data_IF_640346484104
#
_entry.id   IF_640346484104
#
_cell.length_a   1.000
_cell.length_b   1.000
_cell.length_c   1.000
_cell.angle_alpha   90.00
_cell.angle_beta   90.00
_cell.angle_gamma   90.00
#
_symmetry.space_group_name_H-M   'P 1'
#
loop_
_entity.id
_entity.type
_entity.pdbx_description
1 polymer ?
#
# COMPACT_ATOMS: atom_id res chain seq x y z
N UNK A 1 47.41 30.48 -11.84
CA UNK A 1 48.27 31.51 -12.00
C UNK A 1 47.00 32.77 -12.30
N UNK A 2 47.31 33.75 -11.69
CA UNK A 2 46.34 34.98 -11.83
C UNK A 2 44.57 34.37 -11.16
N UNK A 3 44.92 35.04 -9.88
CA UNK A 3 44.57 36.40 -9.28
C UNK A 3 43.57 37.44 -10.06
N UNK A 4 42.72 38.08 -9.14
CA UNK A 4 42.47 39.33 -9.30
C UNK A 4 41.76 39.40 -8.01
N UNK A 5 42.14 40.88 -7.59
CA UNK A 5 41.88 41.37 -6.39
C UNK A 5 41.19 42.62 -6.54
N UNK A 6 40.39 43.39 -6.32
CA UNK A 6 40.11 44.90 -5.56
C UNK A 6 38.40 44.41 -5.37
N UNK A 7 37.91 45.55 -4.26
CA UNK A 7 38.72 46.14 -3.51
C UNK A 7 37.58 47.00 -2.35
N UNK A 8 37.66 47.30 -1.26
CA UNK A 8 37.06 48.15 -0.46
C UNK A 8 36.69 49.26 -0.93
N UNK A 9 35.45 49.94 -0.18
CA UNK A 9 35.19 51.50 0.64
C UNK A 9 33.39 51.27 0.65
N UNK A 10 33.06 52.11 1.81
CA UNK A 10 33.15 52.64 3.00
C UNK A 10 31.88 53.18 3.36
N UNK A 11 31.24 53.36 4.81
CA UNK A 11 30.55 53.94 5.63
C UNK A 11 29.04 54.48 5.39
N UNK A 12 28.25 54.27 5.99
CA UNK A 12 26.65 54.59 5.77
C UNK A 12 26.25 54.24 7.58
N UNK A 13 26.42 55.35 8.61
CA UNK A 13 25.64 55.06 9.48
C UNK A 13 23.96 55.28 9.37
N UNK A 14 23.70 54.32 10.14
CA UNK A 14 21.82 54.69 10.54
C UNK A 14 21.10 54.38 11.28
N UNK A 15 21.02 55.17 12.44
CA UNK A 15 20.38 54.43 14.01
C UNK A 15 18.95 53.73 13.55
N UNK A 16 19.00 52.63 14.27
CA UNK A 16 17.49 52.05 14.55
C UNK A 16 17.03 51.25 15.77
N UNK A 17 17.31 52.32 16.73
CA UNK A 17 16.80 51.50 18.15
C UNK A 17 15.54 51.08 17.92
N UNK A 18 15.47 50.14 18.40
CA UNK A 18 14.08 49.02 18.36
C UNK A 18 14.06 47.44 18.90
N UNK A 19 14.00 47.26 20.10
CA UNK A 19 13.17 46.54 20.72
C UNK A 19 14.21 45.07 20.96
N UNK A 20 14.87 44.47 21.84
CA UNK A 20 15.03 44.00 22.58
C UNK A 20 13.89 43.46 23.31
N UNK A 21 13.56 42.33 22.49
CA UNK A 21 11.89 41.73 23.32
C UNK A 21 13.30 39.98 23.48
N UNK A 22 13.03 40.18 24.57
CA UNK A 22 13.90 38.66 25.23
C UNK A 22 13.31 37.58 24.89
N UNK A 23 14.43 36.71 24.56
CA UNK A 23 14.65 35.35 24.14
C UNK A 23 13.37 34.55 25.76
N UNK A 24 12.71 34.31 25.47
CA UNK A 24 12.26 32.96 25.76
C UNK A 24 12.58 32.14 25.01
N UNK A 25 12.63 30.77 25.51
CA UNK A 25 12.46 28.99 24.75
C UNK A 25 11.00 29.01 25.11
N UNK A 26 10.72 29.33 24.48
CA UNK A 26 8.91 29.11 23.59
C UNK A 26 9.54 27.27 22.74
N UNK A 27 10.20 26.54 23.37
CA UNK A 27 10.19 25.43 23.06
C UNK A 27 8.66 25.32 22.78
N UNK A 28 8.32 25.14 21.10
CA UNK A 28 7.01 25.03 20.86
C UNK A 28 6.80 23.47 21.50
N UNK A 29 5.63 23.14 21.77
CA UNK A 29 5.04 22.21 22.25
C UNK A 29 4.43 21.86 20.93
N UNK A 30 4.93 21.15 19.64
CA UNK A 30 4.11 20.50 19.05
C UNK A 30 4.29 19.54 20.52
N UNK A 31 2.44 19.81 21.05
CA UNK A 31 2.00 18.18 21.04
C UNK A 31 2.37 17.42 20.39
N UNK A 32 3.32 16.52 20.42
CA UNK A 32 3.18 15.23 19.92
C UNK A 32 1.86 14.65 19.56
N UNK A 33 1.44 14.45 18.64
CA UNK A 33 -0.02 13.89 18.05
C UNK A 33 0.41 12.78 18.34
N UNK A 34 0.08 12.10 20.01
CA UNK A 34 0.17 10.57 20.38
C UNK A 34 -1.01 10.05 19.04
N UNK A 35 -0.32 9.43 18.52
CA UNK A 35 -1.17 8.22 17.53
C UNK A 35 -2.04 6.72 18.39
N UNK A 36 -3.18 6.70 18.77
CA UNK A 36 -3.28 5.68 19.39
C UNK A 36 -3.58 4.02 19.04
N UNK A 37 -3.87 3.02 20.02
CA UNK A 37 -3.91 1.52 19.21
C UNK A 37 -5.51 1.83 18.70
N UNK A 38 -5.86 1.23 17.98
CA UNK A 38 -7.43 0.95 17.37
C UNK A 38 -7.26 1.92 15.89
N UNK A 39 -6.97 2.82 15.70
CA UNK A 39 -6.93 3.42 14.89
C UNK A 39 -5.70 3.11 13.84
N UNK A 40 -6.00 3.19 12.10
CA UNK A 40 -4.84 2.96 11.29
C UNK A 40 -4.76 4.47 10.63
N UNK A 41 -3.67 4.50 10.22
CA UNK A 41 -2.74 5.76 9.61
C UNK A 41 -2.63 5.56 7.89
N UNK A 42 -2.73 6.46 7.11
CA UNK A 42 -1.77 6.30 5.77
C UNK A 42 -1.23 7.53 5.39
N UNK A 43 0.12 7.15 4.80
CA UNK A 43 0.69 7.74 4.23
C UNK A 43 0.97 7.80 2.80
N UNK A 44 0.99 8.36 1.47
CA UNK A 44 0.60 8.48 -0.11
C UNK A 44 2.11 8.69 -0.25
N UNK A 45 2.95 8.11 -0.95
CA UNK A 45 4.29 8.48 -1.31
C UNK A 45 4.55 8.13 -3.36
N UNK A 46 5.08 9.03 -3.84
CA UNK A 46 5.21 8.88 -5.32
C UNK A 46 6.12 7.62 -5.00
N UNK A 47 5.84 6.12 -6.28
CA UNK A 47 6.83 5.49 -6.67
C UNK A 47 6.33 4.67 -8.05
N UNK A 48 6.85 5.58 -8.95
CA UNK A 48 6.79 5.26 -10.35
C UNK A 48 6.77 3.89 -10.75
N UNK A 49 7.75 3.18 -10.29
CA UNK A 49 8.52 2.03 -10.55
C UNK A 49 9.35 1.32 -9.35
N UNK A 50 9.33 0.56 -8.75
CA UNK A 50 9.48 -0.02 -7.94
C UNK A 50 10.83 -0.81 -8.35
N UNK A 51 12.06 -0.94 -7.74
CA UNK A 51 12.81 -2.08 -8.42
C UNK A 51 12.61 -3.63 -7.45
N UNK A 52 11.57 -3.82 -7.91
CA UNK A 52 11.24 -5.03 -7.27
C UNK A 52 12.24 -6.15 -7.02
N UNK A 53 13.38 -6.36 -7.88
CA UNK A 53 14.36 -7.42 -7.92
C UNK A 53 15.61 -6.68 -6.51
N UNK A 54 15.64 -5.02 -6.01
CA UNK A 54 16.41 -4.81 -4.93
C UNK A 54 15.79 -4.91 -3.35
N UNK A 55 14.13 -4.78 -4.17
CA UNK A 55 13.03 -5.17 -2.40
C UNK A 55 12.86 -6.62 -2.27
N UNK A 56 13.01 -7.77 -3.41
CA UNK A 56 13.43 -9.34 -3.23
C UNK A 56 14.42 -9.24 -2.43
N UNK A 57 15.69 -8.94 -2.98
CA UNK A 57 16.94 -9.67 -2.46
C UNK A 57 17.15 -8.59 -1.03
N UNK A 58 16.50 -7.73 -0.43
CA UNK A 58 16.70 -6.92 0.61
C UNK A 58 15.59 -8.07 1.40
N UNK A 59 14.65 -8.08 0.95
CA UNK A 59 13.54 -9.00 1.97
C UNK A 59 14.26 -10.35 2.30
N UNK A 60 14.97 -10.97 1.23
CA UNK A 60 15.78 -11.97 1.49
C UNK A 60 16.72 -11.63 2.61
N UNK A 61 17.18 -11.10 2.57
CA UNK A 61 18.67 -10.99 3.88
C UNK A 61 17.78 -10.68 5.21
N UNK A 62 16.55 -10.11 5.04
CA UNK A 62 16.03 -9.92 6.55
C UNK A 62 15.06 -10.95 7.17
N UNK A 63 15.10 -12.02 5.68
CA UNK A 63 14.30 -13.47 6.57
C UNK A 63 12.94 -13.10 6.29
N UNK A 64 12.33 -12.44 5.09
CA UNK A 64 11.24 -12.63 5.01
C UNK A 64 10.52 -13.81 4.56
N UNK A 65 8.96 -14.21 4.51
CA UNK A 65 8.18 -15.27 4.09
C UNK A 65 7.77 -14.15 2.58
N UNK A 66 8.26 -15.09 1.40
CA UNK A 66 8.01 -14.21 0.03
C UNK A 66 7.06 -15.08 -0.73
N UNK A 67 6.18 -14.35 -1.39
CA UNK A 67 5.33 -15.20 -2.12
C UNK A 67 5.64 -14.41 -3.36
N UNK A 68 5.63 -14.99 -4.77
CA UNK A 68 6.39 -14.65 -5.84
C UNK A 68 4.86 -15.34 -6.72
N UNK A 69 4.16 -14.47 -7.39
CA UNK A 69 3.13 -15.32 -8.54
C UNK A 69 3.49 -14.70 -10.09
N UNK A 70 3.46 -14.82 -11.12
CA UNK A 70 3.81 -14.87 -12.14
C UNK A 70 3.13 -15.90 -13.35
N UNK A 71 1.66 -14.79 -12.99
CA UNK A 71 0.50 -15.61 -14.14
C UNK A 71 -0.18 -16.29 -12.72
N UNK A 72 -0.49 -17.68 -13.29
CA UNK A 72 -1.32 -18.57 -12.23
C UNK A 72 0.20 -19.72 -11.70
N UNK A 73 1.51 -19.33 -11.62
CA UNK A 73 2.44 -19.91 -11.27
C UNK A 73 2.14 -18.92 -9.67
N UNK A 74 2.49 -20.01 -8.59
CA UNK A 74 3.00 -19.05 -7.14
C UNK A 74 4.02 -20.27 -6.58
N UNK A 75 5.07 -19.08 -6.39
CA UNK A 75 6.33 -20.06 -5.71
C UNK A 75 6.46 -19.00 -4.00
N UNK A 76 7.01 -19.90 -3.28
CA UNK A 76 7.40 -19.65 -1.60
C UNK A 76 8.35 -19.60 -1.50
N UNK A 77 9.40 -18.78 -0.89
CA UNK A 77 10.82 -18.62 -0.29
C UNK A 77 10.66 -17.66 1.42
N UNK A 78 11.57 -18.51 2.12
CA UNK A 78 12.18 -17.89 3.18
C UNK A 78 12.97 -17.84 3.34
N UNK A 79 13.30 -16.05 3.85
CA UNK A 79 15.18 -15.87 2.93
C UNK A 79 15.18 -16.09 2.01
N UNK A 80 16.32 -16.99 1.32
CA UNK A 80 16.72 -16.99 0.53
C UNK A 80 16.19 -18.83 0.26
N UNK A 81 15.95 -19.39 0.85
CA UNK A 81 15.61 -20.79 0.61
C UNK A 81 14.02 -21.22 -0.04
N UNK A 82 13.58 -21.80 -1.10
CA UNK A 82 12.96 -21.89 -1.64
C UNK A 82 11.90 -23.02 -1.06
N UNK A 83 10.71 -22.81 -0.77
CA UNK A 83 9.88 -24.18 -0.43
C UNK A 83 9.19 -24.97 -1.32
N UNK A 84 9.41 -25.90 -1.66
CA UNK A 84 8.96 -26.68 -2.85
C UNK A 84 7.29 -27.42 -2.27
N UNK A 85 7.45 -27.58 -0.87
CA UNK A 85 6.67 -28.01 -0.01
C UNK A 85 5.43 -27.22 -0.67
N UNK A 86 5.77 -26.15 -0.15
CA UNK A 86 4.43 -24.98 0.05
C UNK A 86 3.40 -24.74 -1.04
N UNK A 87 2.47 -24.82 -1.13
CA UNK A 87 1.31 -24.67 -1.34
C UNK A 87 0.24 -23.50 -1.80
N UNK A 88 -0.34 -22.92 -2.14
CA UNK A 88 -1.50 -22.00 -1.99
C UNK A 88 -2.56 -22.15 -0.64
N UNK A 89 -3.01 -23.48 -1.13
CA UNK A 89 -3.94 -24.14 -0.23
C UNK A 89 -3.58 -24.08 1.36
N UNK A 90 -2.08 -24.29 1.51
CA UNK A 90 -1.76 -24.09 2.66
C UNK A 90 -0.81 -22.97 3.44
N UNK A 91 -1.16 -21.62 2.51
CA UNK A 91 -0.73 -20.80 2.71
C UNK A 91 -0.70 -20.12 4.17
N UNK A 92 -1.83 -20.12 4.67
CA UNK A 92 -2.27 -19.76 6.27
C UNK A 92 -0.91 -20.54 7.36
N UNK A 93 -0.87 -22.44 6.90
CA UNK A 93 -0.20 -23.04 8.02
C UNK A 93 1.51 -22.44 8.13
N UNK A 94 1.86 -21.88 7.21
CA UNK A 94 3.31 -21.85 6.81
C UNK A 94 3.72 -20.00 6.48
N UNK A 95 2.96 -19.40 6.40
CA UNK A 95 3.68 -18.07 5.71
C UNK A 95 3.27 -17.04 7.01
N UNK A 96 4.67 -17.43 7.79
CA UNK A 96 3.90 -16.25 9.20
C UNK A 96 4.65 -14.60 8.15
N UNK A 97 4.93 -14.04 9.50
CA UNK A 97 5.61 -12.32 9.39
C UNK A 97 6.95 -12.50 9.71
N UNK A 98 7.58 -11.76 9.13
CA UNK A 98 7.03 -10.16 8.05
C UNK A 98 7.36 -11.01 6.45
N UNK A 99 5.79 -10.32 5.79
CA UNK A 99 5.78 -10.57 4.19
C UNK A 99 5.88 -10.14 3.31
N UNK A 100 6.74 -10.52 2.34
CA UNK A 100 6.28 -9.91 0.86
C UNK A 100 5.60 -10.82 0.07
N UNK A 101 4.70 -9.87 -0.84
CA UNK A 101 3.94 -10.37 -2.06
C UNK A 101 4.59 -9.59 -3.18
N UNK A 102 5.01 -10.74 -4.24
CA UNK A 102 5.22 -10.28 -5.58
C UNK A 102 4.43 -10.35 -6.61
N UNK A 103 3.76 -9.82 -7.29
CA UNK A 103 2.93 -10.21 -8.49
C UNK A 103 2.99 -9.28 -9.32
N UNK A 104 3.44 -9.81 -10.86
CA UNK A 104 3.53 -8.86 -11.98
C UNK A 104 5.09 -7.21 -11.65
N UNK A 105 4.28 -6.30 -11.30
CA UNK A 105 4.99 -5.17 -11.06
C UNK A 105 4.32 -4.61 -9.53
N UNK A 106 3.91 -5.20 -8.89
CA UNK A 106 3.35 -5.18 -7.81
C UNK A 106 3.69 -5.66 -6.46
N UNK A 107 3.85 -5.56 -5.39
CA UNK A 107 3.66 -5.43 -4.40
C UNK A 107 3.21 -4.98 -3.02
N UNK A 108 3.45 -6.33 -2.04
CA UNK A 108 2.47 -6.17 -0.80
C UNK A 108 3.76 -6.23 0.67
N UNK A 109 4.10 -5.06 1.25
CA UNK A 109 4.98 -5.43 2.46
C UNK A 109 3.93 -5.57 3.80
N UNK A 110 4.33 -6.48 4.49
CA UNK A 110 3.49 -6.62 5.84
C UNK A 110 3.57 -6.97 6.90
N UNK A 111 3.94 -6.51 7.72
CA UNK A 111 4.99 -6.45 9.04
C UNK A 111 3.82 -6.54 10.44
N UNK A 112 4.38 -6.93 11.26
CA UNK A 112 3.51 -7.77 12.11
C UNK A 112 4.47 -7.48 13.63
N UNK A 113 4.89 -6.52 13.83
CA UNK A 113 6.03 -6.04 15.19
C UNK A 113 5.33 -6.21 16.38
N UNK A 114 5.85 -5.72 17.65
CA UNK A 114 5.74 -5.99 19.29
C UNK A 114 4.74 -5.09 19.16
N UNK A 115 4.99 -3.60 18.35
CA UNK A 115 4.23 -2.34 18.83
C UNK A 115 3.50 -1.87 17.88
N UNK A 116 3.36 -2.51 16.38
CA UNK A 116 2.40 -1.93 15.37
C UNK A 116 2.55 -2.66 14.45
N UNK A 117 1.60 -3.05 13.59
CA UNK A 117 0.86 -3.41 11.94
C UNK A 117 1.77 -2.30 11.45
N UNK A 118 2.17 -2.91 10.09
CA UNK A 118 2.32 -1.80 8.87
C UNK A 118 2.56 -2.80 7.52
N UNK A 119 1.29 -1.70 6.66
CA UNK A 119 1.31 -2.44 5.04
C UNK A 119 1.97 -1.19 4.54
N UNK A 120 2.66 -1.85 3.55
CA UNK A 120 3.63 -1.47 2.54
C UNK A 120 3.06 -1.62 0.62
N UNK A 121 2.08 -1.30 0.22
CA UNK A 121 1.22 -1.61 -0.79
C UNK A 121 1.00 -0.08 -1.46
N UNK A 122 0.63 -0.66 -3.33
CA UNK A 122 0.18 0.14 -4.19
C UNK A 122 -0.69 0.68 -3.99
N UNK A 123 -0.83 2.16 -3.80
CA UNK A 123 -2.33 2.77 -3.81
C UNK A 123 -3.51 2.40 -4.94
N UNK A 124 -4.64 2.24 -4.56
CA UNK A 124 -6.04 2.14 -5.07
C UNK A 124 -6.75 3.48 -5.82
N UNK A 125 -6.02 4.35 -4.72
CA UNK A 125 -6.50 6.00 -5.17
C UNK A 125 -5.69 7.10 -6.01
N UNK A 126 -4.29 6.84 -5.98
CA UNK A 126 -3.68 7.71 -6.53
C UNK A 126 -2.49 6.80 -7.52
N UNK A 127 -3.20 7.31 -8.66
CA UNK A 127 -2.19 6.61 -9.74
C UNK A 127 -0.65 6.31 -9.61
N UNK A 128 0.40 5.13 -9.26
CA UNK A 128 1.50 5.72 -9.38
C UNK A 128 2.33 5.99 -8.25
N UNK A 129 1.55 5.85 -7.17
CA UNK A 129 2.09 6.05 -5.71
C UNK A 129 1.68 4.94 -5.33
N UNK A 130 2.48 4.73 -4.06
CA UNK A 130 2.48 3.70 -2.82
C UNK A 130 1.76 4.28 -1.51
N UNK A 131 1.76 4.03 -0.67
CA UNK A 131 1.18 3.92 0.07
C UNK A 131 1.67 2.95 1.80
N UNK A 132 1.91 3.57 2.90
CA UNK A 132 2.07 2.92 4.07
C UNK A 132 1.30 3.35 5.01
N UNK A 133 0.60 1.94 5.42
CA UNK A 133 -0.65 2.17 6.00
C UNK A 133 0.17 1.25 7.54
N UNK A 134 0.13 1.97 8.52
CA UNK A 134 0.01 1.59 10.31
C UNK A 134 -0.99 2.02 10.75
N UNK A 135 -0.14 0.56 11.85
CA UNK A 135 -1.61 0.73 12.57
C UNK A 135 -1.03 0.27 14.08
N UNK A 136 -1.00 1.32 15.18
CA UNK A 136 -0.20 1.35 16.12
C UNK A 136 -0.98 -0.05 16.97
N UNK A 137 -0.40 -0.77 17.72
CA UNK A 137 -0.85 -1.84 19.12
C UNK A 137 -0.76 -1.07 20.16
N UNK A 138 0.07 0.00 20.15
CA UNK A 138 0.15 0.73 21.63
C UNK A 138 0.40 2.67 21.25
N UNK A 139 -0.05 2.88 22.05
CA UNK A 139 0.45 4.62 21.85
C UNK A 139 2.15 5.18 21.32
N UNK A 140 1.72 5.28 20.48
CA UNK A 140 3.44 6.16 19.46
C UNK A 140 3.07 7.34 19.05
N UNK A 141 4.01 8.34 19.43
CA UNK A 141 4.03 9.76 18.51
C UNK A 141 4.00 9.66 17.42
N UNK A 142 3.56 10.68 16.83
CA UNK A 142 3.52 10.62 15.16
C UNK A 142 5.07 10.40 14.57
N UNK A 143 5.93 11.15 14.88
CA UNK A 143 7.38 10.83 14.80
C UNK A 143 8.28 10.08 14.88
N UNK A 144 7.70 9.01 15.89
CA UNK A 144 8.19 7.35 16.04
C UNK A 144 7.40 6.73 15.13
N UNK A 145 6.02 6.67 14.34
CA UNK A 145 5.37 6.53 13.24
C UNK A 145 6.60 6.53 11.43
N UNK A 146 6.61 7.82 11.59
CA UNK A 146 7.35 8.46 10.74
C UNK A 146 8.54 7.84 10.55
N UNK A 147 9.55 7.89 11.98
CA UNK A 147 11.03 6.92 11.94
C UNK A 147 11.07 5.75 11.17
N UNK A 148 9.93 5.25 11.82
CA UNK A 148 9.95 3.40 11.87
C UNK A 148 9.56 2.74 10.01
N UNK A 149 8.41 3.79 9.54
CA UNK A 149 8.14 3.69 8.14
C UNK A 149 9.10 4.46 7.47
N UNK A 150 9.68 5.23 7.53
CA UNK A 150 11.15 5.64 6.56
C UNK A 150 12.22 4.67 6.77
N UNK A 151 12.48 3.85 7.63
CA UNK A 151 13.31 2.71 8.32
C UNK A 151 12.91 2.00 7.47
N UNK A 152 11.33 1.39 7.89
CA UNK A 152 11.71 0.14 6.72
C UNK A 152 11.59 0.53 4.98
N UNK A 153 10.92 1.44 4.38
CA UNK A 153 11.01 2.00 2.86
C UNK A 153 12.78 1.81 3.01
N UNK A 154 13.62 2.22 3.57
CA UNK A 154 14.68 2.11 3.58
C UNK A 154 15.57 0.97 3.78
N UNK A 155 15.29 -0.07 4.59
CA UNK A 155 15.65 -1.11 4.71
C UNK A 155 15.66 -2.28 4.06
N UNK A 156 14.35 -2.30 2.79
CA UNK A 156 14.03 -2.71 1.60
C UNK A 156 14.20 -2.34 0.91
N UNK A 157 14.15 -0.77 0.75
CA UNK A 157 15.49 -0.42 -0.65
C UNK A 157 14.34 0.73 -1.49
N UNK A 158 13.03 0.79 -0.78
CA UNK A 158 12.09 1.04 -1.58
C UNK A 158 12.42 2.53 -1.77
N UNK A 159 13.08 3.23 -0.98
CA UNK A 159 13.43 4.76 -0.84
C UNK A 159 14.62 4.51 -0.70
N UNK A 160 15.60 5.64 -1.46
CA UNK A 160 17.26 5.73 -1.10
C UNK A 160 17.76 6.54 0.10
N UNK A 161 18.23 6.05 1.04
CA UNK A 161 19.08 6.60 1.99
C UNK A 161 19.81 8.15 1.78
N UNK A 162 19.88 8.78 0.79
CA UNK A 162 19.88 10.03 0.24
C UNK A 162 18.58 10.83 0.11
N UNK A 163 17.07 10.47 0.07
CA UNK A 163 16.32 10.85 0.02
C UNK A 163 15.63 11.42 1.00
N UNK A 164 16.54 11.71 1.87
CA UNK A 164 16.50 12.26 3.39
C UNK A 164 15.07 13.88 3.43
N UNK A 165 14.65 14.18 2.24
CA UNK A 165 13.42 14.57 2.54
C UNK A 165 12.30 14.58 2.31
N UNK A 166 11.87 12.70 1.96
CA UNK A 166 10.61 12.51 2.18
C UNK A 166 10.32 12.28 2.86
N UNK A 167 9.41 13.45 3.66
CA UNK A 167 8.17 13.41 4.49
C UNK A 167 6.91 12.41 4.22
N UNK A 168 6.95 11.75 4.96
CA UNK A 168 5.87 10.99 5.29
C UNK A 168 4.30 11.68 5.98
N UNK A 169 3.89 12.43 5.19
CA UNK A 169 2.68 13.14 5.02
C UNK A 169 1.31 11.69 6.05
N UNK A 170 1.02 11.60 7.28
CA UNK A 170 -0.02 10.41 7.62
C UNK A 170 -1.13 10.99 8.04
N UNK A 171 -2.06 10.72 7.62
CA UNK A 171 -3.98 10.71 7.98
C UNK A 171 -4.07 9.87 8.56
N UNK A 172 -5.28 9.90 9.42
CA UNK A 172 -6.12 8.34 9.97
C UNK A 172 -7.01 8.23 9.39
N UNK A 173 -6.87 6.83 8.90
CA UNK A 173 -7.58 6.08 7.86
C UNK A 173 -9.10 5.55 8.53
N UNK A 174 -10.18 6.49 8.46
CA UNK A 174 -11.74 6.03 9.21
C UNK A 174 -12.55 4.83 8.68
N UNK A 175 -12.73 3.86 8.90
CA UNK A 175 -12.98 2.51 8.62
C UNK A 175 -14.45 2.96 8.50
N UNK A 176 -15.02 3.24 7.05
CA UNK A 176 -16.63 3.46 7.05
C UNK A 176 -16.93 1.90 6.74
N UNK A 177 -17.91 1.60 7.71
CA UNK A 177 -18.53 -0.16 7.48
C UNK A 177 -19.50 -0.13 5.95
N UNK A 178 -19.76 0.16 4.95
CA UNK A 178 -20.19 0.48 4.05
C UNK A 178 -19.67 1.39 3.49
N UNK A 179 -18.24 1.79 2.53
CA UNK A 179 -18.36 2.86 1.99
C UNK A 179 -19.03 2.76 0.68
N UNK A 180 -19.77 3.83 0.28
CA UNK A 180 -20.11 4.16 -1.03
C UNK A 180 -18.88 4.32 -2.00
N UNK A 181 -18.51 3.64 -3.53
CA UNK A 181 -18.06 3.75 -4.21
C UNK A 181 -18.05 5.81 -4.53
N UNK A 182 -16.95 6.07 -4.82
CA UNK A 182 -17.29 7.56 -5.74
C UNK A 182 -18.27 7.32 -7.31
N UNK A 183 -18.55 8.65 -7.43
CA UNK A 183 -18.98 8.68 -8.75
C UNK A 183 -18.30 7.96 -9.79
N UNK A 184 -18.90 7.71 -10.87
CA UNK A 184 -17.87 6.94 -12.17
C UNK A 184 -17.12 5.77 -11.64
N UNK A 185 -17.58 5.07 -10.43
CA UNK A 185 -16.84 4.02 -9.69
C UNK A 185 -17.89 2.81 -9.90
N UNK A 186 -18.06 1.77 -11.25
CA UNK A 186 -18.79 0.45 -11.20
C UNK A 186 -18.36 -0.72 -10.17
N UNK A 187 -18.50 -0.19 -8.97
CA UNK A 187 -17.96 -1.92 -7.96
C UNK A 187 -19.04 -2.14 -6.93
N UNK A 188 -19.08 -3.27 -6.54
CA UNK A 188 -19.62 -3.85 -5.52
C UNK A 188 -18.87 -2.57 -4.31
N UNK A 189 -19.88 -2.42 -3.19
CA UNK A 189 -19.12 -1.82 -2.08
C UNK A 189 -18.57 -2.47 -1.20
N UNK A 190 -18.55 -3.85 -1.08
CA UNK A 190 -17.84 -4.85 -0.71
C UNK A 190 -16.19 -4.62 -1.04
N UNK A 191 -16.58 -4.76 -2.68
CA UNK A 191 -14.81 -4.67 -2.92
C UNK A 191 -14.13 -3.74 -2.77
N UNK A 192 -15.25 -2.38 -2.97
CA UNK A 192 -15.06 -0.69 -2.57
C UNK A 192 -14.22 -0.47 -0.95
N UNK A 193 -15.24 -1.72 0.06
CA UNK A 193 -14.18 -1.58 0.83
C UNK A 193 -12.80 -2.12 1.56
N UNK A 194 -12.65 -3.55 0.75
CA UNK A 194 -11.59 -4.26 0.65
C UNK A 194 -10.40 -2.86 0.02
N UNK A 195 -10.56 -2.25 -1.04
CA UNK A 195 -9.77 -1.40 -1.38
C UNK A 195 -8.93 0.20 0.22
N UNK A 196 -10.20 -0.32 0.88
CA UNK A 196 -9.69 1.29 1.77
C UNK A 196 -9.41 0.59 2.85
N UNK A 197 -9.35 -1.22 3.05
CA UNK A 197 -8.96 -1.95 4.52
C UNK A 197 -7.84 -1.24 4.54
N UNK A 198 -7.39 -1.50 6.21
CA UNK A 198 -5.98 -1.20 6.53
C UNK A 198 -5.21 -2.16 6.15
N UNK A 199 -5.62 -4.07 6.43
CA UNK A 199 -5.00 -4.82 5.80
C UNK A 199 -6.31 -5.70 4.95
N UNK A 200 -5.82 -5.56 3.94
CA UNK A 200 -6.60 -6.08 2.85
C UNK A 200 -6.89 -8.07 2.86
N UNK A 201 -5.48 -8.78 3.83
CA UNK A 201 -5.89 -10.10 3.93
C UNK A 201 -6.63 -10.46 5.15
N UNK A 202 -6.60 -9.37 6.25
CA UNK A 202 -7.43 -9.52 7.63
C UNK A 202 -9.21 -9.63 6.96
N UNK A 203 -9.17 -8.17 6.63
CA UNK A 203 -10.82 -7.95 6.35
C UNK A 203 -11.24 -8.86 5.16
N UNK A 204 -10.54 -9.28 4.19
CA UNK A 204 -11.04 -10.84 3.16
C UNK A 204 -10.87 -11.85 4.01
N UNK A 205 -10.28 -12.19 4.73
CA UNK A 205 -10.66 -13.18 5.50
C UNK A 205 -12.25 -13.05 6.51
N UNK A 206 -11.85 -11.85 7.51
CA UNK A 206 -13.29 -11.52 8.13
C UNK A 206 -14.35 -11.53 7.45
N UNK A 207 -14.76 -11.31 6.02
CA UNK A 207 -15.81 -11.06 5.23
C UNK A 207 -15.78 -12.37 4.57
N UNK A 208 -15.33 -13.34 4.29
CA UNK A 208 -15.07 -14.79 3.58
C UNK A 208 -14.73 -14.78 2.54
N UNK A 209 -14.09 -13.84 1.85
CA UNK A 209 -13.63 -13.86 0.55
C UNK A 209 -12.29 -14.12 0.85
N UNK A 210 -11.63 -15.35 -0.25
CA UNK A 210 -10.60 -15.64 -0.62
C UNK A 210 -9.70 -14.69 -1.65
N UNK A 211 -8.37 -14.02 -0.83
CA UNK A 211 -7.44 -13.47 -1.60
C UNK A 211 -6.61 -14.33 -2.12
N UNK A 212 -5.96 -14.67 -3.49
CA UNK A 212 -5.04 -15.08 -4.10
C UNK A 212 -3.94 -14.44 -3.84
N UNK A 213 -3.07 -14.17 -3.32
CA UNK A 213 -1.87 -12.89 -2.65
C UNK A 213 -2.30 -11.96 -2.98
N UNK A 214 -1.75 -11.18 -3.86
CA UNK A 214 -2.59 -9.28 -4.36
C UNK A 214 -3.71 -9.04 -4.93
N UNK A 215 -4.34 -10.64 -5.34
CA UNK A 215 -5.62 -10.94 -5.94
C UNK A 215 -6.80 -10.86 -5.75
N UNK A 216 -8.18 -10.51 -5.97
CA UNK A 216 -9.29 -10.67 -5.53
C UNK A 216 -10.00 -12.01 -6.99
N UNK A 217 -10.97 -12.91 -6.45
CA UNK A 217 -11.64 -13.41 -7.39
C UNK A 217 -12.75 -12.28 -7.96
N UNK A 218 -13.03 -11.86 -8.94
CA UNK A 218 -14.21 -11.27 -9.44
C UNK A 218 -15.03 -11.17 -10.89
N UNK A 219 -15.98 -11.27 -10.49
CA UNK A 219 -16.82 -11.13 -11.91
C UNK A 219 -17.16 -9.57 -12.73
N UNK A 220 -16.42 -9.48 -13.84
CA UNK A 220 -16.45 -8.23 -14.65
C UNK A 220 -17.89 -8.59 -15.92
N UNK A 221 -18.51 -7.64 -15.24
CA UNK A 221 -19.43 -7.51 -16.61
C UNK A 221 -18.93 -6.28 -17.93
N UNK A 222 -18.94 -6.52 -18.88
CA UNK A 222 -18.96 -5.68 -20.04
C UNK A 222 -20.29 -5.02 -20.76
N UNK A 223 -19.64 -4.01 -21.49
CA UNK A 223 -20.81 -3.31 -22.33
C UNK A 223 -21.25 -4.28 -23.89
N UNK A 224 -19.51 -4.49 -24.06
CA UNK A 224 -19.48 -5.21 -25.17
C UNK A 224 -19.11 -6.13 -25.03
N UNK A 225 -19.14 -7.48 -25.06
CA UNK A 225 -18.19 -8.61 -24.58
C UNK A 225 -17.21 -8.82 -25.75
N UNK A 226 -16.93 -8.14 -26.34
CA UNK A 226 -15.96 -8.31 -27.78
C UNK A 226 -14.64 -7.20 -27.24
N UNK A 227 -15.19 -6.26 -26.42
CA UNK A 227 -14.12 -5.77 -26.42
C UNK A 227 -13.90 -5.77 -24.89
N UNK A 228 -11.96 -5.97 -24.42
CA UNK A 228 -11.89 -6.41 -23.28
C UNK A 228 -10.81 -5.22 -22.59
N UNK A 229 -11.22 -4.68 -21.53
CA UNK A 229 -10.60 -4.39 -20.43
C UNK A 229 -8.85 -4.33 -20.70
N UNK A 230 -7.89 -3.37 -20.92
CA UNK A 230 -6.71 -3.57 -20.55
C UNK A 230 -6.10 -3.14 -19.63
N UNK A 231 -4.67 -3.62 -19.24
CA UNK A 231 -3.75 -2.56 -18.64
C UNK A 231 -3.66 -2.95 -17.07
N UNK A 232 -5.07 -3.96 -16.67
CA UNK A 232 -5.10 -4.20 -15.60
C UNK A 232 -4.63 -5.46 -14.44
N UNK A 233 -3.29 -6.25 -15.37
CA UNK A 233 -2.56 -7.50 -14.85
C UNK A 233 -4.03 -8.23 -14.54
N UNK A 234 -5.01 -8.01 -15.71
CA UNK A 234 -6.33 -9.27 -15.39
C UNK A 234 -5.40 -10.93 -15.54
N UNK A 235 -6.23 -11.87 -14.66
CA UNK A 235 -5.94 -13.16 -15.20
C UNK A 235 -7.38 -13.82 -15.29
N UNK A 236 -7.67 -14.00 -16.85
CA UNK A 236 -9.13 -14.45 -17.03
C UNK A 236 -9.41 -15.84 -16.94
N UNK A 237 -10.00 -16.16 -15.94
CA UNK A 237 -10.44 -17.62 -15.72
C UNK A 237 -11.33 -18.57 -16.56
N UNK A 238 -12.83 -17.41 -16.66
CA UNK A 238 -13.59 -17.82 -17.55
C UNK A 238 -14.24 -16.88 -17.93
N UNK A 239 -15.06 -16.79 -19.61
CA UNK A 239 -15.81 -15.59 -20.31
C UNK A 239 -16.99 -16.84 -20.38
N UNK A 240 -18.28 -16.28 -20.92
CA UNK A 240 -19.30 -16.16 -20.89
C UNK A 240 -20.46 -15.24 -21.57
N UNK A 241 -20.31 -14.85 -22.70
CA UNK A 241 -21.30 -13.63 -23.40
C UNK A 241 -20.54 -12.21 -22.52
N UNK A 242 -21.53 -11.60 -22.27
CA UNK A 242 -20.70 -10.27 -20.96
C UNK A 242 -19.91 -10.24 -19.42
N UNK A 243 -20.22 -11.89 -19.70
CA UNK A 243 -19.69 -11.92 -18.01
C UNK A 243 -17.88 -12.21 -17.93
N UNK A 244 -17.31 -12.18 -17.30
CA UNK A 244 -15.49 -12.68 -17.31
C UNK A 244 -15.73 -13.07 -15.41
N UNK A 245 -15.37 -13.46 -15.44
CA UNK A 245 -14.69 -14.46 -13.95
C UNK A 245 -13.11 -14.27 -13.88
N UNK A 246 -12.56 -13.29 -13.43
CA UNK A 246 -11.34 -12.88 -13.40
C UNK A 246 -10.58 -12.79 -12.07
N UNK A 247 -9.44 -12.83 -11.95
CA UNK A 247 -8.64 -12.25 -10.76
C UNK A 247 -8.10 -11.10 -11.15
N UNK A 248 -7.82 -10.22 -10.18
CA UNK A 248 -7.57 -8.69 -10.34
C UNK A 248 -7.07 -8.19 -9.15
N UNK A 249 -5.67 -7.87 -9.34
CA UNK A 249 -5.11 -7.57 -8.12
C UNK A 249 -6.08 -6.55 -7.31
N UNK A 250 -6.46 -6.56 -5.89
CA UNK A 250 -7.01 -5.43 -4.66
C UNK A 250 -6.47 -3.86 -5.14
N UNK A 251 -5.49 -3.53 -6.04
CA UNK A 251 -4.94 -2.36 -5.82
C UNK A 251 -5.88 -1.71 -7.77
N UNK A 252 -6.12 -2.56 -8.48
CA UNK A 252 -6.74 -1.68 -9.77
C UNK A 252 -8.11 -2.41 -9.67
N UNK A 253 -8.64 -2.51 -8.63
CA UNK A 253 -10.47 -2.59 -8.68
C UNK A 253 -11.26 -1.41 -9.27
N UNK A 254 -10.53 -0.19 -8.41
CA UNK A 254 -11.70 0.99 -8.53
C UNK A 254 -11.29 1.55 -10.30
N UNK A 255 -9.78 1.36 -10.65
CA UNK A 255 -9.09 1.91 -11.88
C UNK A 255 -9.76 1.05 -13.27
N UNK A 256 -10.41 -0.60 -12.94
CA UNK A 256 -10.89 -1.34 -13.61
C UNK A 256 -12.42 -1.48 -13.57
N UNK A 257 -13.20 -0.60 -12.39
CA UNK A 257 -14.32 -0.38 -12.63
C UNK A 257 -14.76 0.89 -13.23
N UNK A 258 -13.81 2.04 -13.28
CA UNK A 258 -13.85 2.94 -14.30
C UNK A 258 -13.63 2.99 -15.65
N UNK A 259 -13.28 1.56 -16.09
CA UNK A 259 -12.89 1.28 -17.50
C UNK A 259 -14.49 1.53 -18.64
N UNK A 260 -14.35 2.75 -19.31
CA UNK A 260 -15.79 2.45 -20.35
C UNK A 260 -16.21 1.15 -20.70
N UNK A 261 -15.52 0.17 -21.00
CA UNK A 261 -15.94 -1.02 -21.56
C UNK A 261 -16.58 -2.01 -20.38
N UNK A 262 -16.34 -1.47 -18.67
CA UNK A 262 -17.22 -2.45 -17.72
C UNK A 262 -18.37 -1.89 -17.29
N UNK A 263 -19.02 -2.59 -17.24
CA UNK A 263 -20.64 -2.19 -16.79
C UNK A 263 -20.30 -2.73 -15.38
N UNK A 264 -20.14 -3.17 -14.82
CA UNK A 264 -19.93 -3.87 -13.05
C UNK A 264 -18.68 -4.79 -13.14
N UNK A 265 -18.25 -3.88 -11.99
CA UNK A 265 -17.65 -5.38 -11.41
C UNK A 265 -18.09 -5.71 -9.54
N UNK A 266 -18.22 -7.29 -9.48
CA UNK A 266 -18.70 -7.72 -8.37
C UNK A 266 -17.72 -9.26 -7.72
N UNK A 267 -18.08 -9.43 -6.73
CA UNK A 267 -17.63 -11.10 -6.24
C UNK A 267 -18.44 -12.21 -7.38
N UNK A 268 -17.81 -12.54 -7.48
CA UNK A 268 -18.57 -14.07 -7.43
C UNK A 268 -19.75 -14.69 -6.26
N UNK A 269 -21.20 -14.93 -7.05
CA UNK A 269 -21.65 -15.59 -6.50
C UNK A 269 -21.91 -17.23 -6.38
N UNK A 270 -21.69 -16.96 -4.68
CA UNK A 270 -21.91 -18.15 -4.11
C UNK A 270 -23.14 -19.22 -4.15
N UNK A 271 -23.78 -20.11 -4.75
CA UNK A 271 -25.15 -20.22 -4.34
C UNK A 271 -24.93 -20.70 -2.95
N UNK A 272 -26.35 -20.28 -2.12
CA UNK A 272 -26.29 -20.69 -1.07
C UNK A 272 -26.86 -22.21 -1.45
N UNK A 273 -26.23 -23.30 -0.92
CA UNK A 273 -27.00 -24.74 -0.13
C UNK A 273 -27.93 -24.42 -0.57
N UNK A 274 -29.08 -24.58 -1.49
CA UNK A 274 -30.77 -24.99 -1.21
C UNK A 274 -31.13 -25.50 0.00
N UNK A 275 -31.40 -25.07 1.24
CA UNK A 275 -31.81 -26.15 1.94
C UNK A 275 -32.59 -27.13 2.39
N UNK A 276 -32.27 -28.46 1.76
CA UNK A 276 -32.90 -29.33 1.65
C UNK A 276 -33.54 -29.68 2.98
N UNK A 277 -34.85 -29.37 3.03
CA UNK A 277 -35.56 -29.74 4.30
C UNK A 277 -37.29 -29.94 3.87
#
# INVERSE_FOLDING_TARGET
MKTFICSVFLLGLGLGLALALSWGPDQARVLALALGPGSSYKAVFPLIRPDLATIAVRAQELGFWIRVQCGLNVSYLHGTELCPACTPEKEESFFGFPQLYLDSDLFLVRLDEEGYRMGIRRSAEVRGAYEVIFTPKREMPLQAIETEALGWLQRLGIVQAQAQTASLEFAELVPQEKPRPPEGVRLDSLLYALTLAPDWHEFARARGFTLFGLRIKVIVELYDPQVLPQGYYLLVEARSQDLMRVQVPVSELIRLSSDPTVKFVRLPYEPHEAGGG
#
